data_IF_799259963644
#
_entry.id   IF_799259963644
#
_cell.length_a   1.000
_cell.length_b   1.000
_cell.length_c   1.000
_cell.angle_alpha   90.00
_cell.angle_beta   90.00
_cell.angle_gamma   90.00
#
_symmetry.space_group_name_H-M   'P 1'
#
loop_
_entity.id
_entity.type
_entity.pdbx_description
1 polymer ?
#
# COMPACT_ATOMS: atom_id res chain seq x y z
N UNK A 1 -2.16 -6.17 11.23
CA UNK A 1 -1.44 -5.38 10.81
C UNK A 1 -2.10 -3.79 10.18
N UNK A 2 -1.74 -2.52 10.39
CA UNK A 2 -2.16 -1.38 10.76
C UNK A 2 -1.60 -0.99 9.26
N UNK A 3 -2.28 -0.43 7.88
CA UNK A 3 -2.19 -0.39 6.75
C UNK A 3 -3.28 1.02 6.36
N UNK A 4 -2.68 2.32 5.90
CA UNK A 4 -3.38 2.91 5.08
C UNK A 4 -3.14 3.01 3.61
N UNK A 5 -3.90 3.49 3.08
CA UNK A 5 -3.88 3.32 1.32
C UNK A 5 -4.49 4.47 1.09
N UNK A 6 -4.37 6.37 0.47
CA UNK A 6 -4.75 6.80 0.01
C UNK A 6 -4.51 7.13 -1.49
N UNK A 7 -5.64 6.43 -1.98
CA UNK A 7 -5.64 6.72 -3.79
C UNK A 7 -6.30 7.80 -3.96
N UNK A 8 -6.46 8.59 -5.47
CA UNK A 8 -7.13 9.65 -5.86
C UNK A 8 -8.31 8.68 -6.64
N UNK A 9 -8.77 9.40 -7.36
CA UNK A 9 -9.90 9.22 -8.50
C UNK A 9 -9.08 8.88 -9.53
N UNK A 10 -7.75 8.79 -10.34
CA UNK A 10 -6.73 8.43 -11.30
C UNK A 10 -6.79 6.73 -10.61
N UNK A 11 -6.69 6.31 -9.58
CA UNK A 11 -6.45 5.28 -9.24
C UNK A 11 -4.94 5.46 -8.66
N UNK A 12 -4.04 6.60 -8.34
CA UNK A 12 -2.96 6.92 -8.21
C UNK A 12 -2.93 6.86 -6.52
N UNK A 13 -2.32 6.13 -6.23
CA UNK A 13 -1.63 5.92 -5.26
C UNK A 13 -0.35 7.14 -4.88
N UNK A 14 -0.85 7.70 -3.90
CA UNK A 14 -0.27 9.46 -3.30
C UNK A 14 0.00 8.99 -2.64
N UNK A 15 -0.34 8.44 -1.14
CA UNK A 15 -0.36 8.46 0.05
C UNK A 15 -0.06 6.59 0.37
N UNK A 16 0.52 6.08 1.57
CA UNK A 16 0.66 4.41 1.85
C UNK A 16 1.54 4.50 3.34
N UNK A 17 0.98 4.12 4.48
CA UNK A 17 1.49 3.71 5.76
C UNK A 17 1.10 2.06 5.95
N UNK A 18 2.43 1.59 6.25
CA UNK A 18 2.30 0.05 7.16
C UNK A 18 3.04 0.39 8.26
N UNK A 19 2.54 -1.21 8.92
CA UNK A 19 2.96 -1.50 10.06
C UNK A 19 4.25 -2.17 10.19
N UNK A 20 4.40 -3.02 8.66
CA UNK A 20 5.24 -4.04 9.06
C UNK A 20 6.37 -4.07 8.79
N UNK A 21 7.58 -5.13 8.92
CA UNK A 21 9.24 -4.93 8.92
C UNK A 21 9.39 -4.01 7.56
N UNK A 22 9.07 -4.96 6.49
CA UNK A 22 9.41 -4.37 5.24
C UNK A 22 9.13 -2.78 5.01
N UNK A 23 8.19 -2.43 5.04
CA UNK A 23 7.67 -0.60 5.14
C UNK A 23 8.66 0.13 6.34
N UNK A 24 8.35 -0.85 7.32
CA UNK A 24 9.80 -0.07 8.46
C UNK A 24 11.08 0.35 7.74
N UNK A 25 11.60 -0.33 7.29
CA UNK A 25 13.18 -0.47 6.63
C UNK A 25 13.31 -0.14 5.28
N UNK A 26 12.17 -0.60 4.64
CA UNK A 26 12.54 -0.28 3.15
C UNK A 26 11.35 1.19 2.83
N UNK A 27 10.47 1.68 3.54
CA UNK A 27 9.46 2.79 2.80
C UNK A 27 8.48 2.21 1.50
N UNK A 28 8.33 3.05 0.93
CA UNK A 28 8.43 3.25 -0.66
C UNK A 28 9.75 3.01 -1.66
N UNK A 29 10.83 2.94 -0.90
CA UNK A 29 11.67 3.29 -1.86
C UNK A 29 12.00 1.92 -2.46
N UNK A 30 11.37 0.53 -2.00
CA UNK A 30 11.60 -0.80 -3.03
C UNK A 30 10.33 -1.26 -3.41
N UNK A 31 9.24 -0.15 -3.38
CA UNK A 31 7.73 -0.66 -4.34
C UNK A 31 6.50 -0.32 -3.08
N UNK A 32 5.31 -0.46 -3.21
CA UNK A 32 4.99 -1.50 -1.49
C UNK A 32 5.12 -2.82 -1.27
N UNK A 33 4.77 -2.77 0.07
CA UNK A 33 4.70 -4.16 0.85
C UNK A 33 3.69 -4.95 0.18
N UNK A 34 3.78 -6.44 0.57
CA UNK A 34 2.60 -7.67 0.10
C UNK A 34 1.55 -7.10 0.58
N UNK A 35 1.83 -6.76 1.69
CA UNK A 35 0.28 -6.35 2.62
C UNK A 35 -0.52 -5.08 1.53
N UNK A 36 0.32 -4.05 0.86
CA UNK A 36 -0.53 -3.02 0.20
C UNK A 36 -1.04 -3.38 -1.40
N UNK A 37 -0.55 -4.46 -1.59
CA UNK A 37 -0.69 -4.94 -2.70
C UNK A 37 -2.06 -6.32 -2.57
N UNK A 38 -2.08 -6.76 -1.56
CA UNK A 38 -3.15 -7.84 -1.15
C UNK A 38 -4.37 -6.76 -1.02
N UNK A 39 -4.09 -5.23 -0.35
CA UNK A 39 -5.69 -4.43 -0.23
C UNK A 39 -6.08 -4.16 -2.21
N UNK A 40 -4.85 -3.74 -2.82
CA UNK A 40 -4.93 -3.09 -4.18
C UNK A 40 -5.76 -4.36 -4.95
N UNK A 41 -5.26 -5.53 -4.43
CA UNK A 41 -6.04 -6.64 -5.77
C UNK A 41 -7.40 -6.56 -5.22
N UNK A 42 -7.34 -6.75 -3.75
CA UNK A 42 -9.30 -6.46 -2.82
C UNK A 42 -10.07 -5.65 -3.98
N UNK A 43 -9.58 -4.45 -3.66
CA UNK A 43 -10.24 -3.30 -4.56
C UNK A 43 -10.05 -3.34 -6.13
N UNK A 44 -9.37 -4.06 -6.84
CA UNK A 44 -9.43 -3.95 -8.35
C UNK A 44 -10.54 -5.10 -8.58
N UNK A 45 -11.19 -6.42 -7.92
CA UNK A 45 -11.74 -7.18 -7.55
C UNK A 45 -13.24 -6.83 -7.81
N UNK A 46 -13.72 -5.71 -7.27
CA UNK A 46 -14.72 -5.64 -6.62
C UNK A 46 -14.76 -4.24 -8.15
#
# INVERSE_FOLDING_TARGET
HDIELFIDADDRLFNATCTCGFFRHNRMLKGPCEHMLAIRMIHAKG
#
